data_IF_848968194814
#
_entry.id   IF_848968194814
#
_cell.length_a   1.000
_cell.length_b   1.000
_cell.length_c   1.000
_cell.angle_alpha   90.00
_cell.angle_beta   90.00
_cell.angle_gamma   90.00
#
_symmetry.space_group_name_H-M   'P 1'
#
loop_
_entity.id
_entity.type
_entity.pdbx_description
1 polymer ?
#
# COMPACT_ATOMS: atom_id res chain seq x y z
N UNK A 1 -14.15 24.89 7.79
CA UNK A 1 -13.45 23.37 7.79
C UNK A 1 -13.25 24.16 6.14
N UNK A 2 -12.17 24.97 5.61
CA UNK A 2 -12.59 25.32 4.51
C UNK A 2 -11.90 24.23 3.52
N UNK A 3 -12.54 23.74 2.59
CA UNK A 3 -12.04 23.28 1.42
C UNK A 3 -11.18 23.54 0.47
N UNK A 4 -9.85 23.28 0.62
CA UNK A 4 -9.11 22.99 -0.07
C UNK A 4 -8.95 22.31 -1.42
N UNK A 5 -8.86 23.39 -2.66
CA UNK A 5 -9.09 22.70 -4.20
C UNK A 5 -7.67 21.13 -4.32
N UNK A 6 -6.65 21.32 -3.31
CA UNK A 6 -5.79 20.53 -3.18
C UNK A 6 -5.87 19.30 -2.39
N UNK A 7 -6.99 19.28 -1.79
CA UNK A 7 -7.09 18.07 -0.87
C UNK A 7 -8.70 17.47 -1.68
N UNK A 8 -9.17 18.00 -2.20
CA UNK A 8 -10.23 17.77 -3.58
C UNK A 8 -9.36 16.83 -4.52
N UNK A 9 -8.72 17.26 -4.97
CA UNK A 9 -8.00 16.39 -6.44
C UNK A 9 -6.83 15.62 -5.52
N UNK A 10 -6.50 15.61 -4.56
CA UNK A 10 -5.40 14.70 -3.90
C UNK A 10 -6.18 13.38 -3.72
N UNK A 11 -7.33 13.36 -3.08
CA UNK A 11 -8.27 12.18 -2.87
C UNK A 11 -9.02 11.32 -4.03
N UNK A 12 -9.68 12.70 -5.15
CA UNK A 12 -9.71 12.34 -6.11
C UNK A 12 -8.54 11.04 -7.39
N UNK A 13 -7.51 11.68 -7.00
CA UNK A 13 -6.37 11.13 -7.74
C UNK A 13 -6.28 9.88 -7.10
N UNK A 14 -5.89 10.18 -5.74
CA UNK A 14 -5.56 8.61 -4.84
C UNK A 14 -7.17 7.40 -5.24
N UNK A 15 -8.17 7.91 -5.25
CA UNK A 15 -8.89 7.26 -5.87
C UNK A 15 -9.46 6.35 -7.28
N UNK A 16 -8.99 7.12 -8.29
CA UNK A 16 -8.79 6.95 -9.30
C UNK A 16 -7.71 5.98 -9.65
N UNK A 17 -6.52 6.15 -9.37
CA UNK A 17 -5.42 5.35 -9.62
C UNK A 17 -5.60 4.10 -8.56
N UNK A 18 -5.62 3.87 -7.51
CA UNK A 18 -6.36 2.49 -7.30
C UNK A 18 -7.41 2.00 -7.74
N UNK A 19 -8.32 2.37 -8.44
CA UNK A 19 -9.34 2.09 -9.88
C UNK A 19 -8.55 1.42 -10.75
N UNK A 20 -7.67 1.91 -11.69
CA UNK A 20 -6.66 1.66 -12.48
C UNK A 20 -5.68 0.49 -11.99
N UNK A 21 -4.97 0.79 -10.46
CA UNK A 21 -4.08 -0.40 -10.48
C UNK A 21 -5.03 -1.57 -9.78
N UNK A 22 -6.09 -1.45 -9.63
CA UNK A 22 -6.97 -2.79 -9.56
C UNK A 22 -7.60 -3.75 -10.30
N UNK A 23 -7.49 -2.90 -11.54
CA UNK A 23 -8.10 -2.97 -12.99
C UNK A 23 -7.12 -3.91 -13.86
N UNK A 24 -5.76 -3.27 -13.24
CA UNK A 24 -4.57 -4.57 -13.90
C UNK A 24 -3.89 -5.42 -13.10
N UNK A 25 -4.07 -5.36 -11.90
CA UNK A 25 -3.31 -5.96 -11.47
C UNK A 25 -4.08 -7.09 -10.03
N UNK A 26 -5.75 -6.52 -9.87
CA UNK A 26 -6.78 -6.96 -9.09
C UNK A 26 -7.17 -8.22 -9.66
N UNK A 27 -7.31 -9.19 -10.57
CA UNK A 27 -7.22 -10.62 -10.94
C UNK A 27 -8.34 -10.66 -11.35
N UNK A 28 -9.22 -9.11 -11.64
CA UNK A 28 -10.59 -9.11 -12.81
C UNK A 28 -10.77 -9.44 -13.84
N UNK A 29 -11.58 -10.10 -13.84
CA UNK A 29 -12.45 -10.38 -15.32
C UNK A 29 -12.53 -9.22 -16.53
N UNK A 30 -12.17 -9.61 -17.71
CA UNK A 30 -12.36 -8.33 -18.86
C UNK A 30 -14.34 -8.21 -18.32
N UNK A 31 -14.86 -8.46 -18.03
CA UNK A 31 -16.65 -8.72 -17.86
C UNK A 31 -17.04 -7.55 -16.78
N UNK A 32 -15.55 -7.42 -15.78
CA UNK A 32 -15.73 -6.97 -14.54
C UNK A 32 -15.20 -5.55 -14.59
N UNK A 33 -14.57 -5.02 -15.67
CA UNK A 33 -13.66 -3.97 -15.98
C UNK A 33 -14.82 -2.62 -15.82
N UNK A 34 -16.04 -2.78 -16.48
CA UNK A 34 -16.49 -1.67 -16.43
C UNK A 34 -17.22 -1.05 -14.58
N UNK A 35 -17.02 -1.94 -13.92
CA UNK A 35 -17.17 -1.63 -12.38
C UNK A 35 -16.28 -0.34 -12.05
N UNK A 36 -14.81 -0.39 -12.47
CA UNK A 36 -14.05 0.50 -12.33
C UNK A 36 -14.48 1.79 -12.91
N UNK A 37 -14.97 2.10 -14.46
CA UNK A 37 -15.61 2.73 -15.06
C UNK A 37 -16.57 3.71 -14.00
N UNK A 38 -17.60 2.61 -13.80
CA UNK A 38 -18.50 3.36 -12.81
C UNK A 38 -18.17 3.91 -12.03
N UNK A 39 -16.98 3.50 -11.24
CA UNK A 39 -16.46 4.21 -9.91
C UNK A 39 -15.51 4.92 -10.18
N UNK A 40 -14.80 5.31 -11.06
CA UNK A 40 -14.13 6.32 -11.74
C UNK A 40 -15.05 7.65 -12.02
N UNK A 41 -16.45 7.45 -12.64
CA UNK A 41 -17.49 8.35 -12.80
C UNK A 41 -18.54 8.92 -11.62
N UNK A 42 -18.20 8.02 -10.67
CA UNK A 42 -18.72 8.53 -9.07
C UNK A 42 -17.83 9.39 -8.54
N UNK A 43 -16.45 9.12 -8.74
CA UNK A 43 -15.39 9.82 -8.36
C UNK A 43 -15.11 11.41 -9.17
N UNK A 44 -15.15 11.08 -10.04
CA UNK A 44 -15.23 12.84 -10.92
C UNK A 44 -16.56 13.43 -10.62
N UNK A 45 -17.92 13.17 -10.33
CA UNK A 45 -18.56 13.78 -10.08
C UNK A 45 -18.66 13.79 -8.81
N UNK A 46 -18.33 13.46 -7.73
CA UNK A 46 -18.03 14.29 -6.00
C UNK A 46 -16.83 15.05 -6.19
N UNK A 47 -16.05 15.04 -7.32
CA UNK A 47 -15.08 16.24 -7.30
C UNK A 47 -15.53 17.30 -7.94
N UNK A 48 -16.33 16.84 -8.99
CA UNK A 48 -17.19 18.26 -9.62
C UNK A 48 -17.95 19.01 -9.06
N UNK A 49 -18.81 18.35 -7.69
CA UNK A 49 -19.46 18.83 -7.11
C UNK A 49 -19.29 19.31 -5.64
N UNK A 50 -17.79 19.57 -5.61
CA UNK A 50 -16.77 19.57 -4.21
C UNK A 50 -17.14 18.80 -2.94
N UNK A 51 -17.90 17.71 -3.37
CA UNK A 51 -18.52 16.80 -2.42
C UNK A 51 -16.93 15.61 -1.40
N UNK A 52 -16.53 16.58 -0.56
CA UNK A 52 -14.74 16.15 -0.17
C UNK A 52 -15.48 15.19 1.01
N UNK A 53 -16.60 15.14 1.43
CA UNK A 53 -17.12 14.08 2.69
C UNK A 53 -17.18 12.19 1.65
N UNK A 54 -17.54 12.53 0.39
CA UNK A 54 -17.83 11.46 -0.24
C UNK A 54 -16.36 10.96 -0.63
N UNK A 55 -15.62 11.97 -0.97
CA UNK A 55 -14.02 11.22 -0.95
C UNK A 55 -13.44 11.35 -0.10
N UNK A 56 -13.33 11.77 0.92
CA UNK A 56 -13.29 11.38 2.36
C UNK A 56 -13.15 9.77 3.10
N UNK A 57 -14.84 9.59 2.53
CA UNK A 57 -15.08 8.21 2.80
C UNK A 57 -14.79 7.56 1.91
N UNK A 58 -14.38 7.29 0.29
CA UNK A 58 -14.10 6.72 -0.47
C UNK A 58 -12.14 6.61 -0.65
N UNK A 59 -12.03 7.39 0.30
CA UNK A 59 -10.44 7.33 0.49
C UNK A 59 -10.31 6.26 1.86
N UNK A 60 -10.48 6.53 2.76
CA UNK A 60 -10.81 5.85 3.84
C UNK A 60 -10.66 4.27 3.91
N UNK A 61 -12.08 4.36 3.30
CA UNK A 61 -12.46 2.78 2.47
C UNK A 61 -11.11 2.17 1.76
N UNK A 62 -10.54 3.05 0.93
CA UNK A 62 -9.07 2.19 0.25
C UNK A 62 -8.45 1.80 1.60
N UNK A 63 -7.87 2.83 1.94
CA UNK A 63 -7.21 2.29 3.03
C UNK A 63 -6.96 1.29 3.72
N UNK A 64 -8.70 1.25 4.94
CA UNK A 64 -8.99 0.18 4.89
C UNK A 64 -8.85 -1.29 4.21
N UNK A 65 -8.99 -1.42 2.84
CA UNK A 65 -9.08 -2.42 2.18
C UNK A 65 -7.26 -3.09 1.72
N UNK A 66 -6.49 -1.93 1.97
CA UNK A 66 -5.44 -2.20 1.73
C UNK A 66 -4.43 -2.76 2.59
N UNK A 67 -4.85 -1.95 4.34
CA UNK A 67 -4.97 -2.68 5.63
C UNK A 67 -4.90 -4.01 6.17
N UNK A 68 -6.55 -4.47 5.50
CA UNK A 68 -7.35 -5.68 5.94
C UNK A 68 -7.33 -6.46 4.62
N UNK A 69 -7.43 -6.16 3.67
CA UNK A 69 -7.79 -7.37 2.63
C UNK A 69 -6.82 -7.47 1.64
N UNK A 70 -6.32 -6.69 1.36
CA UNK A 70 -4.97 -6.36 0.25
C UNK A 70 -4.29 -7.85 0.66
N UNK A 71 -3.54 -8.78 -0.34
CA UNK A 71 -2.57 -9.13 0.07
C UNK A 71 -1.13 -8.30 -0.06
N UNK A 72 -0.34 -9.13 0.80
CA UNK A 72 1.59 -8.33 1.00
C UNK A 72 1.96 -8.13 -0.61
N UNK A 73 2.30 -8.96 -1.15
CA UNK A 73 2.14 -8.89 -2.32
C UNK A 73 2.23 -7.98 -3.78
N UNK A 74 0.17 -7.92 -3.45
CA UNK A 74 -0.24 -6.26 -4.23
C UNK A 74 -0.25 -5.15 -3.57
N UNK A 75 -0.28 -5.10 -2.34
CA UNK A 75 0.09 -3.72 -1.67
C UNK A 75 1.84 -3.36 -2.19
N UNK A 76 2.76 -4.46 -2.15
CA UNK A 76 4.17 -4.17 -2.62
C UNK A 76 3.92 -3.09 -3.56
N UNK A 77 3.55 -4.38 -4.77
CA UNK A 77 3.28 -3.37 -6.03
C UNK A 77 2.20 -2.24 -6.16
N UNK A 78 1.34 -2.06 -5.63
CA UNK A 78 0.33 -0.66 -5.66
C UNK A 78 1.68 0.29 -4.90
N UNK A 79 2.15 0.29 -3.71
CA UNK A 79 3.05 1.17 -3.71
C UNK A 79 4.21 1.52 -4.59
N UNK A 80 4.49 0.85 -4.80
CA UNK A 80 5.37 1.09 -6.77
C UNK A 80 4.81 1.98 -7.52
N UNK A 81 3.29 1.59 -8.12
CA UNK A 81 2.71 1.85 -8.76
C UNK A 81 2.08 3.60 -8.48
N UNK A 82 2.00 3.42 -7.12
CA UNK A 82 1.83 5.41 -6.86
C UNK A 82 2.74 5.90 -6.94
N UNK A 83 4.34 5.27 -6.80
CA UNK A 83 5.59 6.47 -6.99
C UNK A 83 5.58 6.61 -8.33
N UNK A 84 5.74 5.57 -9.47
CA UNK A 84 5.41 5.66 -10.66
C UNK A 84 4.83 6.84 -11.17
N UNK A 85 3.40 7.43 -10.86
CA UNK A 85 2.27 7.92 -11.17
C UNK A 85 2.86 9.19 -10.10
N UNK A 86 3.82 9.55 -9.59
CA UNK A 86 4.46 10.87 -8.50
C UNK A 86 3.24 10.49 -7.11
N UNK A 87 2.46 10.15 -7.12
CA UNK A 87 1.42 10.14 -5.43
C UNK A 87 2.29 9.48 -4.29
N UNK A 88 2.13 10.23 -3.28
CA UNK A 88 2.38 9.77 -2.02
C UNK A 88 1.58 9.55 -1.26
N UNK A 89 0.11 9.90 -1.57
CA UNK A 89 -1.11 9.47 -0.62
C UNK A 89 -1.57 7.90 -0.85
N UNK A 90 -0.23 7.17 -0.11
CA UNK A 90 -1.03 5.26 0.23
C UNK A 90 0.05 5.31 1.48
N UNK A 91 -0.03 6.12 2.45
CA UNK A 91 0.41 5.95 4.21
C UNK A 91 -0.13 4.19 4.70
N UNK A 92 -1.27 3.93 4.35
CA UNK A 92 -1.84 2.69 4.33
C UNK A 92 -1.35 1.39 4.04
N UNK A 93 -0.12 1.49 2.96
CA UNK A 93 0.73 0.52 2.52
C UNK A 93 2.18 0.68 3.41
N UNK A 94 2.54 2.07 3.76
CA UNK A 94 3.79 2.02 4.93
C UNK A 94 3.50 0.90 6.60
N UNK A 95 1.87 1.32 6.57
CA UNK A 95 1.60 1.15 7.79
C UNK A 95 1.01 -0.14 7.91
N UNK A 96 0.97 -1.05 6.75
CA UNK A 96 0.98 -2.30 6.77
C UNK A 96 2.50 -3.14 6.63
N UNK A 97 3.18 -2.60 6.07
CA UNK A 97 4.33 -2.64 6.11
C UNK A 97 5.15 -2.63 7.09
N UNK A 98 4.74 -1.57 8.41
CA UNK A 98 5.39 -1.54 9.56
C UNK A 98 4.73 -2.45 10.02
N UNK A 99 3.44 -2.93 10.58
CA UNK A 99 2.86 -4.30 11.52
C UNK A 99 3.34 -5.61 10.59
N UNK A 100 3.44 -5.75 9.58
CA UNK A 100 4.37 -6.92 8.72
C UNK A 100 5.53 -6.88 9.35
N UNK A 101 6.59 -6.32 9.58
CA UNK A 101 8.04 -6.18 9.97
C UNK A 101 7.52 -6.48 11.79
N UNK A 102 6.89 -5.67 12.46
CA UNK A 102 6.69 -5.59 13.84
C UNK A 102 5.98 -7.56 13.92
N UNK A 103 5.56 -7.75 12.99
CA UNK A 103 4.69 -9.27 13.17
C UNK A 103 5.72 -10.21 12.83
N UNK A 104 6.75 -9.96 11.88
CA UNK A 104 8.17 -11.01 11.71
C UNK A 104 8.55 -10.72 13.05
N UNK A 105 9.39 -9.77 13.99
CA UNK A 105 10.19 -9.38 14.81
C UNK A 105 9.38 -10.09 15.99
N UNK A 106 8.21 -9.88 16.47
CA UNK A 106 7.38 -10.47 17.20
C UNK A 106 7.68 -11.90 17.29
N UNK A 107 7.26 -12.74 16.92
CA UNK A 107 7.16 -14.00 15.72
C UNK A 107 8.36 -15.07 15.91
N UNK A 108 9.99 -14.17 15.68
CA UNK A 108 10.73 -14.27 15.14
C UNK A 108 11.03 -15.09 14.11
N UNK A 109 10.25 -15.16 12.45
CA UNK A 109 10.05 -15.46 12.13
C UNK A 109 9.68 -14.91 10.62
N UNK A 110 9.94 -15.24 9.64
CA UNK A 110 9.97 -14.93 8.30
C UNK A 110 9.25 -15.72 7.24
N UNK A 111 7.91 -15.65 7.15
CA UNK A 111 7.18 -16.72 6.80
C UNK A 111 6.96 -17.36 5.09
N UNK A 112 7.31 -16.38 4.37
CA UNK A 112 7.54 -16.38 2.88
C UNK A 112 8.26 -15.77 2.17
N UNK A 113 8.44 -15.46 0.98
CA UNK A 113 9.29 -14.79 0.21
C UNK A 113 8.68 -13.07 -0.01
N UNK A 114 7.44 -13.19 0.34
CA UNK A 114 7.50 -11.38 0.25
C UNK A 114 7.79 -10.39 1.55
N UNK A 115 6.94 -11.38 2.71
CA UNK A 115 7.83 -10.80 3.87
C UNK A 115 9.17 -10.73 3.51
N UNK A 116 10.11 -11.79 3.13
CA UNK A 116 11.85 -11.81 3.05
C UNK A 116 12.01 -10.87 2.09
N UNK A 117 11.33 -10.46 1.01
CA UNK A 117 11.54 -9.05 0.36
C UNK A 117 11.51 -7.83 1.49
N UNK A 118 10.22 -7.60 1.54
CA UNK A 118 9.79 -6.84 2.50
C UNK A 118 11.10 -6.14 3.36
N UNK A 119 11.45 -7.02 4.55
CA UNK A 119 12.36 -7.00 5.48
C UNK A 119 13.81 -6.71 4.63
N UNK A 120 14.27 -7.19 3.66
CA UNK A 120 15.17 -7.14 2.50
C UNK A 120 15.29 -5.12 2.12
N UNK A 121 13.93 -4.80 1.61
CA UNK A 121 14.07 -3.53 1.73
C UNK A 121 13.85 -2.46 2.51
N UNK A 122 13.45 -2.86 4.24
CA UNK A 122 13.48 -2.19 4.85
C UNK A 122 14.76 -1.85 5.56
N UNK A 123 15.60 -3.46 5.77
CA UNK A 123 16.97 -2.69 6.40
C UNK A 123 18.01 -2.17 5.07
N UNK A 124 17.56 -2.06 3.73
CA UNK A 124 18.20 -0.99 2.80
C UNK A 124 17.67 0.04 3.16
N UNK A 125 16.67 0.69 3.23
CA UNK A 125 16.28 1.85 3.71
C UNK A 125 16.72 2.44 5.58
N UNK A 126 17.01 1.99 6.40
CA UNK A 126 17.00 1.78 7.68
C UNK A 126 18.48 2.23 7.58
N UNK A 127 19.96 1.24 6.94
CA UNK A 127 21.03 1.35 7.55
C UNK A 127 21.61 2.44 6.63
N UNK A 128 20.70 3.37 6.00
CA UNK A 128 21.10 4.66 5.24
C UNK A 128 20.34 5.69 6.63
N UNK A 129 19.74 5.75 7.78
CA UNK A 129 19.06 6.69 8.35
C UNK A 129 18.93 6.13 9.90
N UNK A 130 20.17 5.54 10.10
CA UNK A 130 20.15 5.04 11.59
C UNK A 130 19.11 4.43 12.37
N UNK A 131 18.60 3.07 11.80
CA UNK A 131 17.57 2.26 12.47
C UNK A 131 18.13 1.92 13.82
N UNK A 132 17.48 1.11 14.82
CA UNK A 132 17.75 0.49 15.97
C UNK A 132 18.52 -0.66 15.81
N UNK A 133 19.47 -0.65 16.03
CA UNK A 133 20.68 -1.71 15.89
C UNK A 133 20.56 -2.89 16.36
N UNK A 134 19.75 -3.24 17.35
CA UNK A 134 19.25 -4.62 17.87
C UNK A 134 17.99 -4.93 16.90
N UNK A 135 17.14 -4.42 16.34
CA UNK A 135 16.33 -4.30 15.52
C UNK A 135 16.83 -5.08 14.29
N UNK A 136 17.38 -3.99 13.40
CA UNK A 136 18.16 -4.56 12.10
C UNK A 136 18.98 -5.70 12.57
N UNK A 137 19.60 -6.30 14.01
CA UNK A 137 20.27 -7.90 13.60
C UNK A 137 19.40 -8.72 13.81
N UNK A 138 18.84 -8.52 14.75
CA UNK A 138 17.32 -9.75 14.31
C UNK A 138 16.46 -9.97 13.26
N UNK A 139 16.70 -8.67 12.05
CA UNK A 139 16.07 -9.03 11.04
C UNK A 139 17.04 -9.60 9.91
N UNK A 140 18.46 -9.93 10.22
CA UNK A 140 19.35 -10.14 9.38
C UNK A 140 19.65 -11.87 9.45
N UNK A 141 19.51 -11.27 11.04
CA UNK A 141 19.65 -12.96 11.08
C UNK A 141 18.78 -13.75 10.82
N UNK A 142 17.27 -13.48 11.01
CA UNK A 142 16.01 -14.48 10.39
C UNK A 142 16.00 -14.46 8.93
N UNK A 143 16.74 -13.24 7.99
CA UNK A 143 16.49 -13.39 6.69
C UNK A 143 17.46 -14.52 6.61
N UNK A 144 18.79 -14.62 7.11
CA UNK A 144 19.78 -15.96 6.78
C UNK A 144 19.40 -16.86 6.97
N UNK A 145 18.74 -17.49 7.97
CA UNK A 145 18.10 -18.47 8.87
C UNK A 145 16.83 -18.60 7.35
N UNK A 146 15.96 -17.97 6.65
CA UNK A 146 15.02 -18.17 6.11
C UNK A 146 15.66 -18.63 4.76
N UNK A 147 16.85 -18.64 4.02
CA UNK A 147 17.96 -18.85 3.43
C UNK A 147 18.20 -20.08 3.09
N UNK A 148 18.83 -20.49 4.47
CA UNK A 148 19.14 -21.65 4.82
C UNK A 148 18.04 -23.00 5.09
N UNK A 149 16.73 -22.19 4.96
CA UNK A 149 15.89 -23.14 5.07
C UNK A 149 15.01 -23.28 3.65
N UNK A 150 15.09 -22.76 2.49
CA UNK A 150 14.68 -22.69 1.43
C UNK A 150 16.12 -23.21 0.23
N UNK A 151 17.57 -23.14 0.76
CA UNK A 151 18.08 -23.69 0.06
C UNK A 151 18.33 -25.49 0.16
#
# INVERSE_FOLDING_TARGET
MEITLDELERLKCKCVLMNKFMAENGGFTLGMRHLFDESNNRILEAHTLLNIKLLRRMSDDLDYQILNNIPLSLALKLKVFFRAERQKDIEAVDLLQARTIKKILRNSEIANGEEYQLVKGYLNERDCKKGNAKELEKLRVLMHKFLHFIG
#
